data_IF_039608361557
#
_entry.id   IF_039608361557
#
_cell.length_a   1.000
_cell.length_b   1.000
_cell.length_c   1.000
_cell.angle_alpha   90.00
_cell.angle_beta   90.00
_cell.angle_gamma   90.00
#
_symmetry.space_group_name_H-M   'P 1'
#
loop_
_entity.id
_entity.type
_entity.pdbx_description
1 polymer ?
#
# COMPACT_ATOMS: atom_id res chain seq x y z
N UNK A 1 14.19 -7.36 12.53
CA UNK A 1 13.60 -8.83 12.82
C UNK A 1 13.43 -9.46 11.66
N UNK A 2 14.06 -10.49 10.33
CA UNK A 2 13.82 -10.87 9.37
C UNK A 2 12.13 -10.83 9.34
N UNK A 3 11.56 -10.59 8.09
CA UNK A 3 9.68 -10.10 7.96
C UNK A 3 9.01 -9.54 8.84
N UNK A 4 9.68 -8.22 10.10
CA UNK A 4 8.67 -7.46 10.60
C UNK A 4 9.11 -6.36 9.28
N UNK A 5 7.83 -6.17 9.51
CA UNK A 5 7.76 -4.84 8.72
C UNK A 5 9.21 -3.67 8.73
N UNK A 6 9.36 -2.84 8.22
CA UNK A 6 10.60 -2.12 8.23
C UNK A 6 9.05 -0.21 7.70
N UNK A 7 8.93 0.06 8.93
CA UNK A 7 8.37 1.36 8.97
C UNK A 7 8.83 2.59 9.24
N UNK A 8 9.11 3.37 8.24
CA UNK A 8 9.76 4.92 8.91
C UNK A 8 8.33 5.85 8.83
N UNK A 9 8.96 6.64 10.15
CA UNK A 9 8.06 7.77 9.83
C UNK A 9 8.57 8.85 10.06
N UNK A 10 7.74 9.98 9.50
CA UNK A 10 8.55 11.13 8.88
C UNK A 10 7.35 12.89 9.39
N UNK A 11 8.21 13.67 9.70
CA UNK A 11 7.04 14.60 10.01
C UNK A 11 7.28 15.40 8.77
N UNK A 12 6.00 16.28 8.52
CA UNK A 12 6.13 17.64 7.61
C UNK A 12 5.70 18.55 8.49
N UNK A 13 6.99 19.09 9.04
CA UNK A 13 6.61 20.61 9.94
C UNK A 13 6.13 21.91 8.74
N UNK A 14 4.58 22.48 9.49
CA UNK A 14 4.23 23.68 8.83
C UNK A 14 5.36 24.75 9.49
N UNK A 15 6.16 25.64 8.10
CA UNK A 15 6.77 26.53 8.68
C UNK A 15 6.60 27.64 7.96
N UNK A 16 6.48 29.13 8.25
CA UNK A 16 6.90 30.47 7.78
C UNK A 16 5.49 31.19 7.97
N UNK A 17 5.77 32.00 8.19
CA UNK A 17 5.50 33.29 8.59
C UNK A 17 4.30 33.84 7.56
N UNK A 18 3.37 32.53 6.52
CA UNK A 18 2.66 33.10 5.52
C UNK A 18 1.03 32.01 4.91
N UNK A 19 0.68 31.54 5.86
CA UNK A 19 -0.49 30.50 5.87
C UNK A 19 -0.32 28.95 5.33
N UNK A 20 0.71 28.11 6.17
CA UNK A 20 0.37 26.83 5.87
C UNK A 20 1.24 26.61 4.19
N UNK A 21 1.31 25.15 4.65
CA UNK A 21 1.71 24.37 3.65
C UNK A 21 1.06 23.14 2.61
N UNK A 22 0.27 23.46 1.83
CA UNK A 22 0.03 22.50 0.95
C UNK A 22 1.24 21.21 0.26
N UNK A 23 0.88 19.93 0.80
CA UNK A 23 2.18 18.65 0.12
C UNK A 23 1.19 17.77 -0.02
N UNK A 24 1.44 17.49 -1.86
CA UNK A 24 1.56 16.62 -2.35
C UNK A 24 2.26 15.38 -1.84
N UNK A 25 0.96 14.63 -1.35
CA UNK A 25 1.48 13.26 -0.83
C UNK A 25 0.54 12.20 -2.18
N UNK A 26 1.62 11.42 -3.15
CA UNK A 26 1.08 10.98 -3.91
C UNK A 26 0.80 9.92 -3.22
N UNK A 27 -0.77 9.02 -3.61
CA UNK A 27 -1.07 7.28 -2.96
C UNK A 27 0.18 6.49 -3.26
N UNK A 28 0.93 7.03 -4.31
CA UNK A 28 1.99 5.86 -4.36
C UNK A 28 3.08 6.61 -3.60
N UNK A 29 3.56 5.77 -2.70
CA UNK A 29 5.25 5.88 -2.24
C UNK A 29 6.38 6.23 -3.46
N UNK A 30 6.62 5.60 -4.23
CA UNK A 30 7.35 5.85 -5.27
C UNK A 30 7.08 7.15 -6.29
N UNK A 31 5.49 7.93 -6.39
CA UNK A 31 6.08 9.16 -6.54
C UNK A 31 6.71 10.02 -5.80
N UNK A 32 7.10 10.27 -4.43
CA UNK A 32 7.82 10.63 -4.23
C UNK A 32 8.71 10.14 -3.32
N UNK A 33 9.03 9.36 -3.04
CA UNK A 33 10.37 8.72 -2.05
C UNK A 33 11.08 7.23 -3.41
N UNK A 34 11.95 7.73 -3.50
CA UNK A 34 12.90 6.38 -4.07
C UNK A 34 13.62 6.05 -2.80
N UNK A 35 13.68 4.35 -2.45
CA UNK A 35 14.55 3.86 -1.54
C UNK A 35 15.47 3.07 -2.27
N UNK A 36 16.67 2.70 -1.52
CA UNK A 36 17.24 1.78 -2.06
C UNK A 36 18.11 1.44 -0.77
N UNK A 37 18.48 0.18 -0.58
CA UNK A 37 19.07 -1.11 0.90
C UNK A 37 19.78 -1.73 0.13
N UNK A 38 20.63 -1.62 0.90
CA UNK A 38 21.94 -2.24 0.76
C UNK A 38 22.78 -3.22 2.00
N UNK A 39 23.15 -4.32 1.59
CA UNK A 39 23.73 -5.24 2.81
C UNK A 39 24.94 -4.41 2.64
N UNK A 40 25.87 -5.30 3.82
CA UNK A 40 27.16 -5.19 4.08
C UNK A 40 28.38 -5.50 3.00
N UNK A 41 27.68 -6.22 2.13
CA UNK A 41 28.45 -6.66 0.52
C UNK A 41 28.27 -5.68 -0.72
N UNK A 42 27.65 -4.74 -0.18
CA UNK A 42 27.25 -3.55 -1.32
C UNK A 42 26.00 -3.83 -2.35
N UNK A 43 25.66 -5.29 -1.72
CA UNK A 43 24.53 -5.53 -2.69
C UNK A 43 22.85 -5.12 -2.58
N UNK A 44 22.60 -4.86 -3.79
CA UNK A 44 21.11 -3.73 -3.43
C UNK A 44 20.44 -4.80 -3.15
N UNK A 45 19.28 -4.59 -2.05
CA UNK A 45 18.21 -5.70 -1.89
C UNK A 45 16.90 -5.58 -3.15
N UNK A 46 16.29 -6.58 -3.43
CA UNK A 46 15.28 -6.82 -4.70
C UNK A 46 14.07 -5.94 -4.48
N UNK A 47 13.93 -5.55 -5.49
CA UNK A 47 12.36 -4.32 -6.08
C UNK A 47 11.72 -5.47 -5.44
N UNK A 48 10.19 -5.52 -4.64
CA UNK A 48 9.44 -6.06 -5.04
C UNK A 48 8.02 -5.82 -6.79
N UNK A 49 8.28 -6.61 -7.22
CA UNK A 49 7.12 -6.44 -7.98
C UNK A 49 5.94 -5.29 -7.87
N UNK A 50 5.71 -4.32 -8.57
CA UNK A 50 4.83 -3.31 -8.45
C UNK A 50 3.99 -3.67 -9.62
N UNK A 51 2.61 -4.12 -9.17
CA UNK A 51 1.83 -4.36 -10.95
C UNK A 51 0.71 -3.11 -10.78
N UNK A 52 1.23 -2.32 -9.86
CA UNK A 52 0.48 -1.20 -10.46
C UNK A 52 1.33 -0.12 -11.74
N UNK A 53 2.44 -0.43 -11.99
CA UNK A 53 3.22 -0.02 -13.05
C UNK A 53 3.31 -0.73 -14.28
N UNK A 54 1.87 -0.25 -15.04
CA UNK A 54 1.50 0.29 -16.17
C UNK A 54 0.38 0.78 -16.56
N UNK A 55 -0.30 1.56 -15.37
CA UNK A 55 -1.82 1.64 -15.59
C UNK A 55 -1.38 3.37 -15.59
N UNK A 56 -1.81 3.90 -16.52
CA UNK A 56 -1.15 5.42 -16.76
C UNK A 56 -2.66 6.07 -16.87
N UNK A 57 -3.11 5.64 -15.80
CA UNK A 57 -4.21 6.86 -15.65
C UNK A 57 -3.88 8.08 -14.43
N UNK A 58 -4.43 9.28 -14.40
CA UNK A 58 -4.74 10.09 -13.30
C UNK A 58 -4.65 9.34 -12.01
N UNK A 59 -3.40 9.21 -11.06
CA UNK A 59 -3.47 8.70 -9.76
C UNK A 59 -4.38 9.85 -9.02
N UNK A 60 -5.23 9.28 -8.14
CA UNK A 60 -5.46 10.93 -7.21
C UNK A 60 -4.24 11.00 -6.46
N UNK A 61 -4.06 12.22 -6.52
CA UNK A 61 -3.14 12.52 -5.40
C UNK A 61 -3.74 13.42 -4.23
N UNK A 62 -2.74 12.86 -2.87
CA UNK A 62 -3.35 12.99 -1.63
C UNK A 62 -2.44 14.54 -1.49
N UNK A 63 -3.19 16.09 -0.69
CA UNK A 63 -3.15 16.48 -0.70
C UNK A 63 -3.44 16.76 1.00
N UNK A 64 -2.34 17.38 1.67
CA UNK A 64 -2.17 17.91 2.84
C UNK A 64 -2.04 19.04 3.38
N UNK A 65 -3.21 19.41 4.28
CA UNK A 65 -2.75 21.68 4.64
C UNK A 65 -2.01 21.05 5.59
N UNK A 66 -1.02 21.48 5.88
CA UNK A 66 0.32 21.73 7.21
C UNK A 66 0.23 23.79 7.85
N UNK A 67 -0.79 23.57 8.40
CA UNK A 67 -0.92 24.97 8.89
C UNK A 67 0.22 25.35 9.75
N UNK A 68 0.76 26.48 9.59
CA UNK A 68 1.86 27.27 10.48
C UNK A 68 2.31 26.56 11.89
N UNK A 69 3.09 25.39 12.03
CA UNK A 69 3.31 25.53 13.29
C UNK A 69 2.83 23.33 14.16
N UNK A 70 1.97 23.51 12.64
CA UNK A 70 1.36 22.06 12.65
C UNK A 70 2.22 21.22 12.35
N UNK A 71 2.27 20.10 12.78
CA UNK A 71 2.93 18.68 12.19
C UNK A 71 1.88 17.55 11.51
N UNK A 72 2.37 17.48 10.11
CA UNK A 72 1.45 16.45 10.07
C UNK A 72 2.35 14.68 10.14
N UNK A 73 2.00 14.30 10.17
CA UNK A 73 2.98 12.38 10.62
C UNK A 73 2.49 11.73 9.28
N UNK A 74 3.54 11.02 8.63
CA UNK A 74 2.88 9.79 8.31
C UNK A 74 3.86 8.93 7.96
N UNK A 75 3.51 7.87 7.71
CA UNK A 75 4.47 6.75 7.55
C UNK A 75 5.04 6.00 6.50
N UNK A 76 6.18 5.32 5.77
CA UNK A 76 6.68 4.37 4.66
C UNK A 76 6.88 3.70 4.90
N UNK A 77 6.19 2.83 4.47
CA UNK A 77 6.89 0.84 4.57
C UNK A 77 7.73 0.38 3.45
N UNK A 78 8.86 -0.01 4.45
CA UNK A 78 9.94 0.16 3.34
C UNK A 78 10.32 -1.49 2.51
N UNK A 79 9.47 -2.48 3.58
CA UNK A 79 9.27 -3.93 2.97
C UNK A 79 7.98 -3.78 1.74
N UNK A 80 7.06 -2.73 1.67
CA UNK A 80 6.24 -2.88 0.58
C UNK A 80 6.74 -2.79 -0.79
N UNK A 81 7.95 -2.15 -0.40
CA UNK A 81 9.08 -1.90 -1.90
C UNK A 81 10.01 -2.64 -2.11
N UNK A 82 10.92 -3.10 -0.76
CA UNK A 82 12.14 -3.95 -1.04
C UNK A 82 11.80 -4.93 -0.07
N UNK A 83 12.19 -6.12 -0.71
CA UNK A 83 12.95 -7.47 -0.05
C UNK A 83 13.76 -7.58 0.74
N UNK A 84 13.76 -7.89 1.76
CA UNK A 84 15.32 -8.26 2.86
C UNK A 84 15.34 -9.56 2.73
N UNK A 85 16.07 -9.92 2.44
CA UNK A 85 16.75 -11.04 1.52
C UNK A 85 17.18 -12.41 2.93
N UNK A 86 17.41 -11.29 3.82
CA UNK A 86 18.44 -12.47 4.85
C UNK A 86 18.86 -11.39 6.00
N UNK A 87 19.09 -11.97 7.14
CA UNK A 87 19.73 -11.71 8.25
C UNK A 87 21.15 -10.69 8.38
N UNK A 88 21.32 -10.07 8.87
CA UNK A 88 22.59 -8.73 8.28
C UNK A 88 22.52 -7.19 8.39
N UNK A 89 23.85 -6.65 8.45
CA UNK A 89 23.12 -5.25 8.41
C UNK A 89 22.83 -4.50 6.89
N UNK A 90 21.68 -3.76 6.88
CA UNK A 90 21.86 -2.69 5.95
C UNK A 90 22.09 -1.50 6.18
N UNK A 91 22.19 -1.04 4.90
CA UNK A 91 22.11 1.14 4.47
C UNK A 91 21.06 1.32 4.01
N UNK A 92 19.98 2.13 4.62
CA UNK A 92 18.50 2.41 4.16
C UNK A 92 18.66 3.88 3.33
N UNK A 93 18.82 4.02 2.02
CA UNK A 93 18.84 5.17 1.75
C UNK A 93 17.54 5.70 1.03
N UNK A 94 17.18 6.83 1.52
CA UNK A 94 15.95 7.74 1.20
C UNK A 94 16.13 8.97 0.36
N UNK A 95 15.40 8.83 -0.77
CA UNK A 95 15.72 10.60 -1.65
C UNK A 95 13.77 10.65 -1.53
N UNK A 96 13.98 11.85 -0.42
CA UNK A 96 12.15 12.18 -0.32
C UNK A 96 12.10 13.61 -1.43
N UNK A 97 11.04 13.82 -2.77
CA UNK A 97 10.99 14.60 -3.19
C UNK A 97 9.43 15.14 -3.10
N UNK A 98 8.90 16.14 -2.30
CA UNK A 98 8.10 16.52 -1.84
C UNK A 98 7.36 17.72 -2.76
N UNK A 99 6.60 18.03 -3.54
CA UNK A 99 5.82 18.82 -3.91
C UNK A 99 5.06 19.39 -3.05
N UNK A 100 5.52 21.30 -2.80
CA UNK A 100 4.46 21.90 -1.93
C UNK A 100 4.72 22.77 -2.82
N UNK A 101 3.39 23.79 -2.15
CA UNK A 101 3.02 25.06 -2.02
C UNK A 101 2.98 25.68 -1.25
N UNK A 102 3.50 27.05 -1.06
CA UNK A 102 2.97 27.86 0.22
C UNK A 102 1.72 28.34 0.30
N UNK A 103 1.32 28.89 1.29
CA UNK A 103 0.26 29.96 1.45
C UNK A 103 -0.85 29.20 1.35
N UNK A 104 -2.36 30.04 1.32
CA UNK A 104 -3.62 29.61 1.44
C UNK A 104 -4.41 29.26 2.42
N UNK A 105 -5.73 29.39 2.42
CA UNK A 105 -6.67 29.06 3.74
C UNK A 105 -6.76 27.12 3.93
N UNK A 106 -6.93 26.86 5.05
CA UNK A 106 -7.38 25.12 5.05
C UNK A 106 -9.06 25.14 4.12
N UNK A 107 -9.55 26.07 4.32
CA UNK A 107 -10.78 25.76 3.65
C UNK A 107 -11.34 26.32 2.49
N UNK A 108 -10.17 26.26 1.34
CA UNK A 108 -10.16 26.32 -0.40
C UNK A 108 -8.86 26.09 -0.43
N UNK A 109 -9.07 24.52 -1.09
CA UNK A 109 -7.98 23.85 -2.39
C UNK A 109 -8.05 25.16 -3.75
N UNK A 110 -6.82 25.97 -3.75
CA UNK A 110 -7.07 26.89 -4.60
C UNK A 110 -7.03 26.01 -6.35
N UNK A 111 -8.29 25.63 -6.96
CA UNK A 111 -9.05 25.16 -8.54
C UNK A 111 -7.62 24.87 -9.33
N UNK A 112 -7.02 26.47 -9.03
CA UNK A 112 -5.96 27.03 -10.11
C UNK A 112 -4.24 26.09 -10.02
N UNK A 113 -4.57 25.07 -9.13
CA UNK A 113 -3.05 23.85 -8.62
C UNK A 113 -3.12 23.33 -9.28
N UNK A 114 -3.75 22.68 -10.13
CA UNK A 114 -3.47 21.46 -11.43
C UNK A 114 -2.99 21.87 -12.16
N UNK A 115 -3.15 23.75 -12.52
CA UNK A 115 -2.44 24.28 -13.76
C UNK A 115 -0.94 24.94 -13.61
N UNK A 116 -0.56 25.32 -12.12
CA UNK A 116 0.39 25.66 -11.86
C UNK A 116 1.76 25.07 -12.03
N UNK A 117 2.28 25.71 -13.06
CA UNK A 117 3.53 25.24 -14.03
C UNK A 117 4.98 25.02 -12.91
N UNK A 118 4.89 25.71 -11.65
CA UNK A 118 5.98 26.05 -10.89
C UNK A 118 5.58 25.39 -9.13
N UNK A 119 5.87 23.69 -9.12
CA UNK A 119 5.76 23.10 -7.91
C UNK A 119 7.21 23.49 -7.67
N UNK A 120 7.29 23.92 -6.39
CA UNK A 120 8.79 23.76 -5.22
C UNK A 120 8.56 22.41 -5.36
N UNK A 121 9.68 21.58 -5.45
CA UNK A 121 9.96 20.50 -4.58
C UNK A 121 11.20 20.41 -3.45
N UNK A 122 10.54 20.09 -2.10
CA UNK A 122 11.80 19.97 -1.09
C UNK A 122 12.10 18.44 -1.58
N UNK A 123 13.97 18.95 -1.63
CA UNK A 123 14.01 17.09 -2.11
C UNK A 123 15.15 17.28 -0.38
N UNK A 124 14.63 16.06 -0.11
CA UNK A 124 15.81 15.39 1.51
C UNK A 124 16.04 14.12 0.97
N UNK A 125 17.25 14.27 1.55
CA UNK A 125 18.07 12.53 1.49
C UNK A 125 18.47 12.43 2.82
N UNK A 126 18.48 10.94 3.12
CA UNK A 126 18.92 10.62 4.69
C UNK A 126 19.44 8.89 4.42
N UNK A 127 20.34 8.42 5.48
CA UNK A 127 20.60 7.21 5.65
C UNK A 127 20.72 7.34 6.84
N UNK A 128 20.07 5.52 6.81
CA UNK A 128 19.90 5.02 8.35
C UNK A 128 20.59 3.33 7.57
N UNK A 129 21.49 2.92 9.21
CA UNK A 129 21.11 1.40 9.57
C UNK A 129 20.60 0.90 9.93
N UNK A 130 20.22 -0.65 9.72
CA UNK A 130 19.39 -1.06 10.00
C UNK A 130 19.75 -2.55 10.09
N UNK A 131 19.41 -3.13 11.42
CA UNK A 131 20.53 -4.39 11.48
C UNK A 131 18.81 -5.16 11.65
N UNK A 132 18.92 -6.19 10.68
CA UNK A 132 18.05 -7.39 10.40
C UNK A 132 18.41 -8.39 11.52
N UNK A 133 17.85 -9.29 12.67
CA UNK A 133 17.89 -10.11 13.21
C UNK A 133 17.24 -11.38 12.53
N UNK A 134 17.55 -12.54 13.41
CA UNK A 134 16.30 -14.06 12.62
C UNK A 134 15.19 -13.91 13.42
N UNK A 135 14.42 -14.64 12.59
CA UNK A 135 13.05 -14.24 12.96
C UNK A 135 12.67 -15.07 14.31
N UNK A 136 11.24 -14.28 15.27
CA UNK A 136 10.99 -14.96 16.04
C UNK A 136 9.50 -15.47 15.88
N UNK A 137 9.30 -16.28 15.76
CA UNK A 137 7.73 -16.96 15.00
C UNK A 137 6.58 -15.88 15.74
N UNK A 138 6.87 -16.44 17.42
CA UNK A 138 5.90 -15.81 18.56
C UNK A 138 5.66 -14.15 18.39
N UNK A 139 6.32 -13.85 17.97
CA UNK A 139 6.78 -12.11 17.86
C UNK A 139 6.19 -11.43 16.55
N UNK A 140 6.64 -12.16 15.43
CA UNK A 140 5.90 -11.97 14.11
C UNK A 140 4.50 -12.16 13.97
N UNK A 141 4.29 -13.34 14.36
CA UNK A 141 2.54 -13.36 14.80
C UNK A 141 1.72 -12.11 15.68
N UNK A 142 2.59 -12.05 16.85
CA UNK A 142 1.84 -10.80 17.70
C UNK A 142 2.25 -9.14 16.62
N UNK A 143 2.85 -8.87 16.24
CA UNK A 143 3.07 -7.69 14.61
C UNK A 143 2.27 -8.05 14.35
N UNK A 144 1.89 -9.28 13.45
CA UNK A 144 0.42 -9.14 12.75
C UNK A 144 -0.73 -9.22 13.47
N UNK A 145 -0.44 -9.30 14.52
CA UNK A 145 -2.36 -9.05 15.49
C UNK A 145 -2.27 -7.36 15.52
N UNK A 146 -0.66 -7.17 15.79
CA UNK A 146 -0.96 -5.68 16.51
C UNK A 146 -1.32 -4.60 15.10
N UNK A 147 -0.62 -5.27 14.31
CA UNK A 147 -0.82 -4.47 12.61
C UNK A 147 -2.80 -4.57 12.49
N UNK A 148 -3.40 -5.61 12.76
CA UNK A 148 -4.67 -5.99 12.47
C UNK A 148 -5.29 -5.21 13.41
N UNK A 149 -5.27 -5.25 14.78
CA UNK A 149 -6.00 -4.25 15.53
C UNK A 149 -5.72 -2.80 15.18
N UNK A 150 -4.24 -2.10 15.07
CA UNK A 150 -4.61 -0.80 14.67
C UNK A 150 -5.04 -0.74 12.93
N UNK A 151 -5.49 -1.88 12.38
CA UNK A 151 -6.06 -1.40 11.06
C UNK A 151 -7.70 -1.36 11.19
N UNK A 152 -7.94 -1.64 11.98
CA UNK A 152 -9.53 -1.85 12.69
C UNK A 152 -9.87 -1.03 13.95
N UNK A 153 -9.36 -0.20 14.39
CA UNK A 153 -9.33 0.22 15.62
C UNK A 153 -8.80 2.04 15.32
N UNK A 154 -7.82 2.24 14.95
CA UNK A 154 -7.23 3.65 14.84
C UNK A 154 -8.06 4.46 14.15
N UNK A 155 -8.38 5.54 14.31
CA UNK A 155 -9.09 6.59 14.16
C UNK A 155 -9.36 7.25 12.68
N UNK A 156 -7.60 7.60 12.70
CA UNK A 156 -6.83 8.26 11.33
C UNK A 156 -6.96 7.72 10.48
N UNK A 157 -7.48 7.57 8.89
CA UNK A 157 -7.82 6.73 7.87
C UNK A 157 -6.47 6.24 7.39
N UNK A 158 -5.08 7.04 7.91
CA UNK A 158 -3.95 6.93 6.88
C UNK A 158 -2.97 6.10 7.85
N UNK A 159 -3.33 6.32 9.37
CA UNK A 159 -2.92 5.47 10.38
C UNK A 159 -3.00 3.84 10.22
N UNK A 160 -5.12 3.31 9.67
CA UNK A 160 -5.30 2.29 9.63
C UNK A 160 -4.80 1.90 8.06
N UNK A 161 -4.69 2.52 7.35
CA UNK A 161 -3.68 2.22 5.73
C UNK A 161 -2.54 1.81 6.00
N UNK A 162 -1.78 2.51 6.83
CA UNK A 162 -0.32 1.75 6.82
C UNK A 162 -0.16 1.01 7.67
N UNK A 163 -0.49 0.46 9.02
CA UNK A 163 -0.92 -0.66 9.21
C UNK A 163 -1.18 -1.64 8.52
N UNK A 164 -2.35 -1.46 7.59
CA UNK A 164 -3.26 -2.55 6.68
C UNK A 164 -2.12 -2.70 5.69
N UNK A 165 -0.86 -1.79 5.06
CA UNK A 165 0.28 -2.34 4.09
C UNK A 165 1.52 -2.13 5.51
N UNK A 166 1.66 -2.40 6.42
CA UNK A 166 2.78 -3.02 7.25
C UNK A 166 2.15 -4.37 7.32
N UNK A 167 1.44 -4.95 7.71
CA UNK A 167 0.47 -6.13 7.29
C UNK A 167 0.80 -7.07 6.25
N UNK A 168 0.56 -6.46 5.61
CA UNK A 168 0.53 -7.37 4.00
C UNK A 168 2.24 -6.48 3.42
N UNK A 169 3.18 -6.25 3.93
CA UNK A 169 4.43 -6.54 3.84
C UNK A 169 5.06 -7.71 4.76
N UNK A 170 4.58 -8.21 5.61
CA UNK A 170 4.74 -9.18 6.27
C UNK A 170 5.04 -10.53 5.62
N UNK A 171 5.90 -11.60 5.93
CA UNK A 171 5.94 -12.73 5.56
C UNK A 171 4.39 -13.43 5.88
N UNK A 172 3.85 -13.85 4.45
CA UNK A 172 2.17 -14.84 4.35
C UNK A 172 1.86 -15.54 5.50
N UNK A 173 3.09 -16.56 5.97
CA UNK A 173 2.87 -17.53 7.18
C UNK A 173 2.42 -17.20 8.51
N UNK A 174 2.59 -15.69 8.55
CA UNK A 174 2.59 -15.28 9.64
C UNK A 174 1.01 -14.42 9.83
N UNK A 175 0.88 -13.62 8.57
CA UNK A 175 -0.19 -12.52 8.43
C UNK A 175 -1.55 -12.89 7.64
N UNK A 176 -1.60 -14.46 6.77
CA UNK A 176 -2.39 -14.64 6.45
C UNK A 176 -3.76 -14.83 7.56
N UNK A 177 -3.68 -15.56 8.45
CA UNK A 177 -4.99 -15.42 9.69
C UNK A 177 -5.63 -13.87 10.02
N UNK A 178 -4.89 -13.31 9.77
CA UNK A 178 -5.21 -11.72 10.15
C UNK A 178 -5.51 -10.96 8.46
N UNK A 179 -5.51 -11.34 7.53
CA UNK A 179 -6.08 -11.00 6.66
C UNK A 179 -7.18 -11.43 6.73
N UNK A 180 -6.83 -12.63 6.71
CA UNK A 180 -8.69 -13.45 6.44
C UNK A 180 -9.49 -12.57 7.57
N UNK A 181 -9.06 -12.17 8.51
CA UNK A 181 -9.84 -11.67 9.29
C UNK A 181 -10.33 -10.67 9.32
N UNK A 182 -9.74 -9.15 8.56
CA UNK A 182 -10.09 -8.36 8.09
C UNK A 182 -11.13 -8.28 7.08
N UNK A 183 -10.76 -9.04 5.89
CA UNK A 183 -11.45 -9.55 5.07
C UNK A 183 -12.99 -9.69 5.32
N UNK A 184 -13.56 -10.84 6.52
CA UNK A 184 -14.68 -11.47 7.31
C UNK A 184 -14.87 -10.49 8.50
N UNK A 185 -14.45 -9.02 8.38
CA UNK A 185 -14.70 -8.36 9.62
C UNK A 185 -15.71 -7.63 9.28
N UNK A 186 -17.28 -7.22 9.62
CA UNK A 186 -18.12 -6.30 9.01
C UNK A 186 -18.08 -4.90 9.46
N UNK A 187 -16.90 -5.13 10.57
CA UNK A 187 -16.91 -3.38 10.73
C UNK A 187 -15.85 -2.88 10.24
N UNK A 188 -14.79 -4.00 9.41
CA UNK A 188 -13.49 -3.22 8.61
C UNK A 188 -14.04 -2.70 7.49
N UNK A 189 -13.91 -1.10 7.18
CA UNK A 189 -14.33 -0.54 6.18
C UNK A 189 -13.51 0.01 5.02
N UNK A 190 -12.41 -0.57 4.91
CA UNK A 190 -11.46 -0.48 4.01
C UNK A 190 -11.04 -1.51 2.87
N UNK A 191 -12.28 -2.31 2.55
CA UNK A 191 -12.40 -3.77 2.27
C UNK A 191 -11.68 -3.02 0.66
N UNK A 192 -11.94 -2.33 0.23
CA UNK A 192 -11.51 -1.75 -1.26
C UNK A 192 -10.13 -1.65 -1.17
N UNK A 193 -9.47 -0.85 -0.15
CA UNK A 193 -8.04 -0.99 0.17
C UNK A 193 -7.31 -1.84 0.55
N UNK A 194 -7.66 -3.12 1.20
CA UNK A 194 -7.36 -4.43 1.27
C UNK A 194 -7.25 -5.03 -0.11
N UNK A 195 -7.85 -5.08 -0.78
CA UNK A 195 -8.32 -5.47 -1.81
C UNK A 195 -7.11 -5.24 -3.06
N UNK A 196 -7.04 -4.17 -3.00
CA UNK A 196 -5.78 -3.18 -3.83
C UNK A 196 -4.72 -3.35 -3.15
N UNK A 197 -4.47 -3.38 -2.10
CA UNK A 197 -3.30 -3.56 -1.64
C UNK A 197 -2.80 -5.48 -1.28
N UNK A 198 -3.97 -6.36 -1.10
CA UNK A 198 -3.49 -7.60 -1.80
C UNK A 198 -3.00 -7.94 -3.19
N UNK A 199 -3.48 -6.93 -4.19
CA UNK A 199 -3.12 -7.20 -5.32
C UNK A 199 -1.51 -7.07 -5.67
N UNK A 200 -0.76 -6.50 -4.43
CA UNK A 200 0.65 -5.93 -4.83
C UNK A 200 1.31 -7.08 -3.89
N UNK A 201 0.84 -8.04 -3.17
CA UNK A 201 1.26 -9.22 -2.58
C UNK A 201 2.09 -10.22 -3.42
N UNK A 202 1.50 -10.60 -4.31
CA UNK A 202 1.52 -11.39 -5.88
C UNK A 202 1.65 -12.86 -5.40
N UNK A 203 0.64 -13.18 -4.50
CA UNK A 203 1.24 -14.18 -4.02
C UNK A 203 -0.42 -15.17 -4.46
N UNK A 204 -0.19 -16.40 -4.51
CA UNK A 204 -1.55 -17.44 -4.75
C UNK A 204 -2.50 -17.71 -3.26
N UNK A 205 -1.95 -17.16 -2.07
CA UNK A 205 -3.20 -17.26 -0.93
C UNK A 205 -3.42 -15.24 -1.26
N UNK A 206 -2.68 -14.73 -1.57
CA UNK A 206 -3.88 -13.34 -1.87
C UNK A 206 -4.44 -13.47 -2.92
N UNK A 207 -4.07 -13.89 -3.95
CA UNK A 207 -5.31 -14.34 -5.29
C UNK A 207 -6.41 -14.75 -4.62
N UNK A 208 -6.42 -16.20 -3.62
CA UNK A 208 -7.31 -16.84 -2.92
C UNK A 208 -8.46 -15.69 -2.52
N UNK A 209 -7.66 -15.12 -1.63
CA UNK A 209 -8.57 -13.96 -0.59
C UNK A 209 -9.51 -12.89 -1.48
N UNK A 210 -8.86 -12.53 -2.77
CA UNK A 210 -9.10 -11.55 -3.11
C UNK A 210 -10.32 -12.50 -4.12
N UNK A 211 -10.21 -13.34 -4.43
CA UNK A 211 -11.48 -14.30 -5.05
C UNK A 211 -12.77 -14.34 -4.08
N UNK A 212 -12.47 -14.73 -2.39
CA UNK A 212 -13.44 -14.81 -1.83
C UNK A 212 -13.96 -13.57 -1.59
N UNK A 213 -13.04 -12.61 -1.86
CA UNK A 213 -13.70 -11.32 -1.63
C UNK A 213 -14.70 -11.07 -2.22
N UNK A 214 -14.67 -11.36 -3.43
CA UNK A 214 -15.12 -11.35 -5.14
C UNK A 214 -16.70 -12.16 -5.25
N UNK A 215 -16.78 -12.89 -4.16
CA UNK A 215 -17.98 -13.49 -4.29
C UNK A 215 -19.20 -12.60 -4.76
N UNK A 216 -19.99 -12.84 -5.61
CA UNK A 216 -21.20 -12.52 -6.07
C UNK A 216 -22.10 -12.19 -4.87
N UNK A 217 -22.54 -13.29 -4.17
CA UNK A 217 -23.38 -13.28 -3.10
C UNK A 217 -23.11 -12.42 -1.81
N UNK A 218 -21.97 -12.12 -1.46
CA UNK A 218 -21.49 -11.37 -0.40
C UNK A 218 -21.03 -10.64 -0.50
N UNK A 219 -21.35 -9.24 -1.44
CA UNK A 219 -21.35 -7.88 -1.69
C UNK A 219 -21.40 -6.85 -2.66
N UNK A 220 -21.83 -5.39 -2.95
CA UNK A 220 -22.37 -5.00 -3.69
C UNK A 220 -21.76 -4.80 -4.83
N UNK A 221 -22.59 -5.00 -6.18
CA UNK A 221 -21.83 -5.25 -7.43
C UNK A 221 -20.41 -4.09 -7.77
N UNK A 222 -20.16 -3.31 -7.58
CA UNK A 222 -19.26 -2.58 -7.04
C UNK A 222 -17.76 -3.21 -6.82
N UNK A 223 -17.83 -3.64 -5.95
CA UNK A 223 -16.63 -4.67 -5.45
C UNK A 223 -16.27 -6.16 -6.12
N UNK A 224 -17.17 -6.39 -7.16
CA UNK A 224 -16.55 -7.80 -7.94
C UNK A 224 -16.19 -6.90 -9.17
N UNK A 225 -16.49 -5.77 -9.87
CA UNK A 225 -15.61 -5.36 -10.99
C UNK A 225 -14.26 -5.41 -10.64
N UNK A 226 -13.70 -4.55 -9.51
CA UNK A 226 -12.74 -4.55 -9.00
C UNK A 226 -11.84 -5.55 -8.82
N UNK A 227 -12.56 -6.61 -7.77
CA UNK A 227 -11.43 -7.69 -7.85
C UNK A 227 -11.12 -8.84 -8.91
N UNK A 228 -11.70 -8.44 -10.37
CA UNK A 228 -11.32 -9.55 -11.43
C UNK A 228 -10.37 -8.40 -11.95
N UNK A 229 -10.77 -6.84 -12.35
CA UNK A 229 -9.29 -6.00 -12.33
C UNK A 229 -8.25 -6.48 -11.63
N UNK A 230 -8.04 -6.22 -10.57
CA UNK A 230 -7.21 -6.62 -9.64
C UNK A 230 -6.43 -7.98 -9.72
N UNK A 231 -7.26 -9.02 -9.69
CA UNK A 231 -6.63 -10.71 -10.49
C UNK A 231 -6.11 -10.40 -11.82
N UNK A 232 -6.50 -9.94 -12.53
CA UNK A 232 -6.11 -8.97 -14.11
C UNK A 232 -4.71 -8.86 -14.20
N UNK A 233 -4.52 -8.12 -13.10
CA UNK A 233 -3.37 -7.23 -13.08
C UNK A 233 -2.34 -8.22 -12.21
N UNK A 234 -2.78 -8.71 -10.93
CA UNK A 234 -1.50 -9.86 -10.58
C UNK A 234 -1.75 -10.73 -11.79
N UNK A 235 -2.21 -11.29 -12.71
CA UNK A 235 -1.89 -12.18 -13.61
C UNK A 235 -0.68 -11.84 -14.62
N UNK A 236 -1.28 -10.65 -15.22
CA UNK A 236 -0.01 -9.78 -16.22
C UNK A 236 1.08 -9.15 -15.64
N UNK A 237 1.15 -9.12 -14.16
CA UNK A 237 2.51 -9.14 -13.50
C UNK A 237 3.23 -10.06 -12.81
N UNK A 238 2.71 -11.22 -12.52
CA UNK A 238 2.71 -12.60 -11.99
C UNK A 238 3.58 -13.35 -12.44
N UNK A 239 4.71 -14.34 -11.95
CA UNK A 239 5.38 -15.56 -13.11
C UNK A 239 4.21 -16.58 -13.50
N UNK A 240 4.88 -17.40 -13.85
CA UNK A 240 3.80 -18.67 -14.60
C UNK A 240 3.23 -19.50 -13.33
N UNK A 241 3.71 -19.55 -12.15
CA UNK A 241 3.11 -19.78 -11.25
C UNK A 241 1.78 -19.39 -10.89
N UNK A 242 2.04 -18.21 -10.62
CA UNK A 242 0.79 -17.40 -10.01
C UNK A 242 -0.29 -17.24 -11.62
N UNK A 243 0.28 -17.19 -12.78
CA UNK A 243 -0.72 -17.19 -13.95
C UNK A 243 -1.33 -18.25 -14.29
N UNK A 244 -0.81 -19.77 -13.68
CA UNK A 244 -1.82 -20.44 -13.36
C UNK A 244 -2.47 -20.82 -12.41
N UNK A 245 -2.25 -20.39 -11.28
CA UNK A 245 -3.23 -20.78 -9.97
C UNK A 245 -4.86 -19.44 -10.42
N UNK A 246 -4.08 -18.35 -10.98
CA UNK A 246 -5.42 -17.26 -11.48
C UNK A 246 -6.08 -17.97 -12.44
N UNK A 247 -5.76 -18.41 -13.35
CA UNK A 247 -6.26 -19.17 -14.63
C UNK A 247 -6.96 -20.31 -13.74
N UNK A 248 -6.62 -20.96 -13.02
CA UNK A 248 -7.68 -21.73 -11.96
C UNK A 248 -8.89 -21.27 -11.13
N UNK A 249 -8.11 -20.14 -10.89
CA UNK A 249 -9.44 -18.70 -10.34
C UNK A 249 -11.05 -18.48 -10.95
N UNK A 250 -10.35 -17.84 -12.43
CA UNK A 250 -11.02 -18.27 -13.76
C UNK A 250 -12.07 -19.04 -13.52
N UNK A 251 -11.32 -19.74 -14.02
CA UNK A 251 -12.27 -21.14 -14.19
C UNK A 251 -13.22 -21.58 -13.51
N UNK A 252 -13.06 -21.44 -11.85
CA UNK A 252 -14.03 -22.00 -10.77
C UNK A 252 -15.21 -20.85 -10.62
N UNK A 253 -14.48 -19.30 -11.17
CA UNK A 253 -15.58 -18.42 -10.74
C UNK A 253 -15.96 -17.97 -12.08
N UNK A 254 -15.73 -18.15 -13.59
CA UNK A 254 -16.56 -17.75 -14.41
C UNK A 254 -17.39 -18.57 -14.62
N UNK A 255 -17.33 -20.07 -14.57
CA UNK A 255 -18.50 -20.80 -14.23
C UNK A 255 -19.85 -19.98 -13.43
N UNK A 256 -19.78 -19.94 -11.95
CA UNK A 256 -20.31 -19.52 -11.25
C UNK A 256 -21.12 -17.67 -11.71
N UNK A 257 -20.35 -17.13 -12.76
CA UNK A 257 -20.80 -15.59 -13.34
C UNK A 257 -21.80 -16.67 -14.06
N UNK A 258 -21.07 -16.88 -15.14
CA UNK A 258 -22.16 -17.57 -16.40
C UNK A 258 -23.29 -18.27 -15.89
N UNK A 259 -23.40 -18.90 -14.39
CA UNK A 259 -24.66 -19.50 -14.63
C UNK A 259 -25.74 -18.20 -13.62
N UNK A 260 -25.19 -17.26 -12.85
CA UNK A 260 -25.94 -16.41 -12.38
C UNK A 260 -26.28 -15.43 -13.59
N UNK A 261 -27.88 -15.55 -13.11
CA UNK A 261 -28.58 -14.54 -14.37
C UNK A 261 -28.56 -13.25 -14.39
N UNK A 262 -27.42 -12.43 -14.06
CA UNK A 262 -26.99 -10.99 -13.61
C UNK A 262 -26.18 -10.64 -14.63
N UNK A 263 -25.92 -11.52 -16.05
CA UNK A 263 -25.25 -10.95 -16.76
C UNK A 263 -26.50 -11.17 -18.15
N UNK A 264 -27.32 -11.58 -17.89
CA UNK A 264 -28.39 -11.93 -18.70
C UNK A 264 -29.33 -10.22 -19.10
N UNK A 265 -29.28 -9.83 -18.46
CA UNK A 265 -30.48 -8.33 -18.76
C UNK A 265 -29.28 -6.75 -19.41
N UNK A 266 -27.75 -7.27 -19.97
CA UNK A 266 -27.53 -6.11 -20.14
C UNK A 266 -27.01 -6.54 -21.91
N UNK A 267 -27.78 -6.95 -22.65
CA UNK A 267 -27.84 -7.13 -24.01
C UNK A 267 -28.90 -5.80 -24.98
#
# INVERSE_FOLDING_TARGET
MLGEPIILRYDIVGGGDGGGLWVYLGQEQSAWASLSLVDEAGQPAPERPDPRKPQGGPQPMREAHVAPGQTYQASLIVTQWLTVPHVGRYELHIKARLPYVLGGRADGFPQRMWHMTTKTVLVQEESFTITVTEPEEDRLRQIAEGLRQDALTERDYYAQLAALRALLAMPEQYAMASWQTLAGDPRFRHKEDLMRELAHVMSPAAADLLAQMWNPNTGPMLIIGHASVLLDNMYRAGDEALKRHIEGIHARYGKEVSESAIWRTGA
#
